data_IF_187682444896
#
_entry.id   IF_187682444896
#
_cell.length_a   1.000
_cell.length_b   1.000
_cell.length_c   1.000
_cell.angle_alpha   90.00
_cell.angle_beta   90.00
_cell.angle_gamma   90.00
#
_symmetry.space_group_name_H-M   'P 1'
#
loop_
_entity.id
_entity.type
_entity.pdbx_description
1 polymer ?
#
# COMPACT_ATOMS: atom_id res chain seq x y z
N UNK A 1 -9.13 15.39 5.70
CA UNK A 1 -10.54 15.09 5.27
C UNK A 1 -12.03 15.78 5.68
N UNK A 2 -11.94 16.38 7.01
CA UNK A 2 -13.30 16.95 7.58
C UNK A 2 -13.87 18.13 6.35
N UNK A 3 -13.30 18.84 5.47
CA UNK A 3 -13.91 19.72 5.19
C UNK A 3 -14.16 19.44 3.70
N UNK A 4 -13.95 18.04 2.46
CA UNK A 4 -14.72 17.21 2.08
C UNK A 4 -15.53 16.32 2.38
N UNK A 5 -15.23 15.99 3.40
CA UNK A 5 -16.49 15.29 4.04
C UNK A 5 -17.64 16.24 4.58
N UNK A 6 -17.53 16.84 4.44
CA UNK A 6 -18.95 18.39 5.03
C UNK A 6 -19.46 18.24 3.82
N UNK A 7 -19.43 18.65 2.84
CA UNK A 7 -19.90 18.48 1.26
C UNK A 7 -21.44 17.56 1.29
N UNK A 8 -22.54 18.52 1.25
CA UNK A 8 -23.93 17.36 0.84
C UNK A 8 -23.58 16.67 -0.05
N UNK A 9 -24.13 15.54 0.30
CA UNK A 9 -24.33 14.37 -1.13
C UNK A 9 -22.71 13.64 -1.41
N UNK A 10 -21.77 14.04 -1.31
CA UNK A 10 -20.28 13.89 -1.14
C UNK A 10 -20.36 11.86 -1.17
N UNK A 11 -19.41 11.25 -1.76
CA UNK A 11 -19.07 10.19 -1.70
C UNK A 11 -17.78 9.51 -1.65
N UNK A 12 -16.57 10.39 -1.00
CA UNK A 12 -15.31 10.25 -1.16
C UNK A 12 -15.25 9.49 -0.24
N UNK A 13 -14.06 8.59 -0.59
CA UNK A 13 -13.31 7.46 0.03
C UNK A 13 -11.74 8.20 -0.01
N UNK A 14 -11.11 8.46 1.31
CA UNK A 14 -9.67 8.46 1.47
C UNK A 14 -8.92 7.10 1.21
N UNK A 15 -7.77 6.76 0.62
CA UNK A 15 -6.75 6.06 0.58
C UNK A 15 -5.66 6.99 0.87
N UNK A 16 -5.00 6.16 2.00
CA UNK A 16 -3.60 5.84 2.67
C UNK A 16 -2.50 5.59 1.90
N UNK A 17 -2.25 5.88 0.80
CA UNK A 17 -1.17 5.62 -0.09
C UNK A 17 0.29 5.60 0.09
N UNK A 18 1.14 5.13 1.48
CA UNK A 18 2.99 4.96 1.81
C UNK A 18 3.10 4.09 0.80
N UNK A 19 4.90 4.65 0.49
CA UNK A 19 5.72 3.81 -0.26
C UNK A 19 6.30 2.93 1.06
N UNK A 20 6.02 1.74 0.39
CA UNK A 20 6.67 0.43 0.89
C UNK A 20 8.08 0.30 1.61
N UNK A 21 7.96 -0.17 2.39
CA UNK A 21 9.41 -0.47 3.25
C UNK A 21 9.71 0.75 4.14
N UNK A 22 10.88 1.09 5.12
CA UNK A 22 11.41 1.95 5.40
C UNK A 22 11.86 3.20 4.94
N UNK A 23 11.46 4.69 4.56
CA UNK A 23 11.91 5.82 4.45
C UNK A 23 12.10 6.18 5.30
N UNK A 24 12.36 7.86 5.66
CA UNK A 24 13.03 8.30 6.32
C UNK A 24 12.16 7.83 8.08
N UNK A 25 10.98 7.80 7.86
CA UNK A 25 9.96 7.75 8.64
C UNK A 25 8.84 6.31 8.87
N UNK A 26 8.36 5.35 9.22
CA UNK A 26 7.79 4.09 9.09
C UNK A 26 6.52 4.87 8.84
N UNK A 27 5.65 4.68 7.73
CA UNK A 27 4.96 4.88 7.37
C UNK A 27 3.61 4.93 8.16
N UNK A 28 3.95 3.73 9.07
CA UNK A 28 2.27 4.05 10.36
C UNK A 28 2.59 4.71 11.25
N UNK A 29 3.67 5.53 11.42
CA UNK A 29 4.06 6.61 12.15
C UNK A 29 3.00 7.96 11.48
N UNK A 30 2.82 8.22 10.30
CA UNK A 30 2.55 9.12 9.70
C UNK A 30 1.00 8.39 9.44
N UNK A 31 0.57 7.60 9.62
CA UNK A 31 -1.14 7.38 9.99
C UNK A 31 -1.98 7.91 10.29
N UNK A 32 -3.10 9.24 9.80
CA UNK A 32 -3.44 9.79 10.93
C UNK A 32 -4.81 9.57 11.41
N UNK A 33 -5.40 8.26 11.55
CA UNK A 33 -5.82 7.34 12.28
C UNK A 33 -7.07 7.11 11.70
N UNK A 34 -8.60 6.28 11.99
CA UNK A 34 -9.04 5.15 11.57
C UNK A 34 -10.66 6.70 11.38
N UNK A 35 -10.46 7.25 11.60
CA UNK A 35 -11.54 8.30 11.54
C UNK A 35 -11.57 9.13 9.70
N UNK A 36 -10.49 9.38 9.72
CA UNK A 36 -9.58 10.21 8.68
C UNK A 36 -9.58 9.39 7.10
N UNK A 37 -9.25 8.12 7.07
CA UNK A 37 -8.86 6.92 6.21
C UNK A 37 -10.22 5.97 5.85
N UNK A 38 -10.50 5.60 5.03
CA UNK A 38 -11.49 4.60 4.52
C UNK A 38 -10.48 3.41 3.70
N UNK A 39 -9.24 3.32 3.01
CA UNK A 39 -8.43 2.41 2.35
C UNK A 39 -7.08 2.47 3.12
N UNK A 40 -6.59 1.45 3.07
CA UNK A 40 -5.41 1.20 3.85
C UNK A 40 -4.67 0.73 2.11
N UNK A 41 -4.04 1.88 1.42
CA UNK A 41 -3.16 1.35 -0.22
C UNK A 41 -1.79 1.28 0.15
N UNK A 42 -0.82 1.04 -0.50
CA UNK A 42 0.44 0.95 -0.66
C UNK A 42 1.13 1.38 -2.21
N UNK A 43 1.58 2.01 -2.19
CA UNK A 43 3.13 2.44 -3.45
C UNK A 43 4.02 1.44 -3.69
N UNK A 44 3.66 0.65 -4.46
CA UNK A 44 4.84 -0.91 -4.60
C UNK A 44 5.60 -0.69 -5.84
N UNK A 45 6.99 -0.14 -5.99
CA UNK A 45 7.14 -0.45 -7.51
C UNK A 45 8.23 -1.91 -7.33
N UNK A 46 9.06 -2.34 -8.05
CA UNK A 46 9.80 -3.09 -8.48
C UNK A 46 11.21 -2.75 -8.29
N UNK A 47 11.79 -2.24 -6.76
CA UNK A 47 12.72 -1.27 -6.42
C UNK A 47 13.23 -1.70 -4.91
N UNK A 48 14.29 -1.99 -4.46
CA UNK A 48 15.69 -1.42 -5.16
C UNK A 48 16.34 -2.11 -6.65
N UNK A 49 17.18 -1.71 -7.40
CA UNK A 49 17.08 -3.04 -8.34
C UNK A 49 18.00 -4.48 -7.23
N UNK A 50 17.74 -5.18 -8.05
CA UNK A 50 17.86 -6.74 -7.61
C UNK A 50 17.11 -7.26 -6.17
N UNK A 51 16.50 -6.59 -6.03
CA UNK A 51 15.52 -6.71 -4.90
C UNK A 51 14.58 -8.41 -5.57
N UNK A 52 14.98 -9.41 -4.47
CA UNK A 52 13.42 -10.26 -4.82
C UNK A 52 12.10 -10.14 -4.06
N UNK A 53 10.82 -9.99 -5.01
CA UNK A 53 9.89 -9.86 -4.64
C UNK A 53 9.38 -10.57 -3.44
N UNK A 54 10.03 -11.84 -3.05
CA UNK A 54 9.75 -12.11 -1.48
C UNK A 54 10.48 -11.39 -0.70
N UNK A 55 11.54 -10.47 -0.77
CA UNK A 55 12.31 -9.53 0.22
C UNK A 55 11.03 -8.55 0.45
N UNK A 56 10.01 -7.78 -0.64
CA UNK A 56 9.46 -6.57 -0.78
C UNK A 56 8.38 -7.20 0.30
N UNK A 57 8.25 -8.65 0.17
CA UNK A 57 6.90 -8.85 0.84
C UNK A 57 6.99 -8.74 2.67
N UNK A 58 8.49 -9.36 2.91
CA UNK A 58 9.03 -9.69 4.33
C UNK A 58 9.53 -8.17 5.20
N UNK A 59 9.96 -7.73 4.07
CA UNK A 59 10.69 -6.53 4.71
C UNK A 59 9.88 -5.90 5.98
N UNK A 60 10.65 -5.35 6.75
CA UNK A 60 10.23 -4.09 7.43
C UNK A 60 9.14 -3.10 7.03
N UNK A 61 7.59 -3.03 7.38
CA UNK A 61 7.05 -2.20 6.65
C UNK A 61 6.90 -2.30 4.74
N UNK A 62 6.77 -3.68 4.39
CA UNK A 62 6.50 -4.34 3.25
C UNK A 62 5.59 -4.81 3.49
N UNK A 63 5.12 -5.94 1.85
CA UNK A 63 3.54 -5.88 1.77
C UNK A 63 2.84 -6.49 2.98
N UNK A 64 3.42 -7.67 3.43
CA UNK A 64 3.01 -8.50 4.81
C UNK A 64 2.62 -7.91 5.80
N UNK A 65 3.64 -6.32 6.33
CA UNK A 65 3.15 -5.62 6.96
C UNK A 65 1.57 -4.78 6.76
N UNK A 66 1.65 -4.15 5.40
CA UNK A 66 0.83 -3.83 5.25
C UNK A 66 -0.72 -4.35 4.93
N UNK A 67 -1.04 -5.29 4.92
CA UNK A 67 -2.06 -6.06 4.72
C UNK A 67 -2.10 -6.37 5.95
N UNK A 68 -1.64 -6.99 7.31
CA UNK A 68 -1.87 -6.85 8.28
C UNK A 68 -2.32 -5.79 8.93
N UNK A 69 -1.66 -4.56 8.73
CA UNK A 69 -2.02 -3.24 9.12
C UNK A 69 -3.18 -2.57 8.97
N UNK A 70 -3.64 -3.16 7.58
CA UNK A 70 -4.73 -3.28 7.34
C UNK A 70 -6.40 -3.82 7.81
N UNK A 71 -6.21 -5.09 8.19
CA UNK A 71 -6.33 -5.84 8.64
C UNK A 71 -6.78 -5.80 10.16
N UNK A 72 -5.52 -5.42 10.84
CA UNK A 72 -5.53 -5.00 12.08
C UNK A 72 -6.83 -3.21 12.67
N UNK A 73 -6.87 -2.48 11.62
CA UNK A 73 -7.52 -1.42 11.37
C UNK A 73 -9.32 -1.65 10.60
N UNK A 74 -9.21 -2.77 10.31
CA UNK A 74 -10.56 -3.44 9.55
C UNK A 74 -10.81 -2.32 8.66
N UNK A 75 -9.68 -2.50 7.67
CA UNK A 75 -9.82 -1.75 6.42
C UNK A 75 -9.37 -2.33 5.45
N UNK A 76 -10.23 -2.13 4.04
CA UNK A 76 -9.97 -2.81 2.88
C UNK A 76 -8.15 -2.35 2.60
N UNK A 77 -7.97 -3.12 1.94
CA UNK A 77 -6.65 -2.52 0.90
C UNK A 77 -6.74 -2.37 -0.53
N UNK A 78 -5.68 -1.59 -0.80
CA UNK A 78 -5.52 -0.63 -2.16
C UNK A 78 -4.15 -0.79 -2.45
N UNK A 79 -3.91 -0.82 -4.03
CA UNK A 79 -2.56 -0.37 -4.51
C UNK A 79 -2.63 0.25 -6.00
N UNK A 80 -3.13 1.32 -4.79
CA UNK A 80 -3.12 2.59 -5.73
C UNK A 80 -1.74 3.19 -6.70
N UNK A 81 -0.53 2.73 -6.26
CA UNK A 81 0.19 2.42 -7.07
C UNK A 81 0.74 1.38 -7.61
N UNK A 82 1.53 1.29 -8.79
CA UNK A 82 2.56 -0.23 -8.40
C UNK A 82 2.74 -0.83 -9.65
N UNK A 83 4.16 -1.06 -10.45
CA UNK A 83 4.86 -1.74 -10.99
C UNK A 83 5.53 -1.42 -11.55
N UNK A 84 6.42 -1.24 -12.65
CA UNK A 84 7.93 -1.75 -13.23
C UNK A 84 8.32 -0.07 -12.61
N UNK A 85 9.63 -0.12 -12.33
CA UNK A 85 10.86 0.96 -12.00
C UNK A 85 12.34 0.97 -12.26
N UNK A 86 13.17 0.30 -11.04
CA UNK A 86 14.33 -0.18 -11.34
C UNK A 86 14.69 -1.00 -12.07
N UNK A 87 14.27 -1.91 -12.10
CA UNK A 87 14.46 -2.93 -12.72
C UNK A 87 14.47 -3.55 -14.54
N UNK A 88 13.40 -2.85 -14.77
CA UNK A 88 13.51 -2.81 -16.38
C UNK A 88 12.21 -3.48 -16.84
N UNK A 89 11.97 -4.71 -17.68
CA UNK A 89 10.96 -5.80 -17.94
C UNK A 89 11.23 -6.67 -16.87
N UNK A 90 10.16 -6.86 -16.22
CA UNK A 90 9.91 -7.96 -15.18
C UNK A 90 8.69 -8.52 -15.17
N UNK A 91 8.24 -9.21 -15.77
CA UNK A 91 6.97 -10.26 -15.70
C UNK A 91 7.10 -10.98 -14.82
N UNK A 92 8.30 -11.29 -14.20
CA UNK A 92 8.05 -11.99 -12.74
C UNK A 92 7.48 -11.12 -11.39
N UNK A 93 8.29 -10.15 -11.59
CA UNK A 93 7.33 -8.86 -10.89
C UNK A 93 5.91 -9.11 -10.51
N UNK A 94 5.36 -8.29 -12.38
CA UNK A 94 4.33 -8.28 -12.56
C UNK A 94 3.16 -9.43 -12.30
N UNK A 95 3.19 -11.08 -12.17
CA UNK A 95 2.55 -12.11 -12.02
C UNK A 95 2.46 -12.00 -10.10
N UNK A 96 3.97 -11.86 -9.78
CA UNK A 96 3.76 -11.92 -7.95
C UNK A 96 2.86 -10.65 -7.94
N UNK A 97 3.05 -9.60 -8.11
CA UNK A 97 1.89 -8.64 -7.39
C UNK A 97 0.32 -9.22 -8.07
N UNK A 98 0.29 -9.81 -8.88
CA UNK A 98 -1.39 -10.10 -9.26
C UNK A 98 -1.78 -11.34 -8.50
N UNK A 99 -0.69 -12.04 -8.40
CA UNK A 99 -1.24 -13.43 -7.38
C UNK A 99 -1.37 -12.56 -5.81
N UNK A 100 -0.53 -11.76 -5.41
CA UNK A 100 -0.35 -11.43 -4.38
C UNK A 100 -1.57 -10.62 -3.96
N UNK A 101 -2.37 -9.87 -5.30
CA UNK A 101 -3.90 -8.94 -4.95
C UNK A 101 -4.64 -9.67 -4.36
N UNK A 102 -4.45 -10.97 -5.51
CA UNK A 102 -6.02 -12.42 -5.30
C UNK A 102 -5.65 -12.99 -3.82
N UNK A 103 -4.82 -12.94 -3.73
CA UNK A 103 -4.49 -13.96 -2.07
C UNK A 103 -5.12 -12.82 -0.95
N UNK A 104 -4.76 -11.44 -1.08
CA UNK A 104 -5.90 -10.07 0.10
C UNK A 104 -6.99 -9.74 -0.01
N UNK A 105 -7.56 -10.24 -1.13
CA UNK A 105 -8.87 -9.26 -1.78
C UNK A 105 -9.97 -9.31 -0.32
#
# INVERSE_FOLDING_TARGET
VTTMRAVPGQKFRFDFAPSRGRDAVPWTQCYPGDSTVDIIGMDSYDQPRGMPFDEQVKEPYGLQAHVDFAKAHGKPVSYPEWGLFRNGDNATYMRRMLAWMDEHR
#
